data_IF_090109883450
#
_entry.id   IF_090109883450
#
_cell.length_a   1.000
_cell.length_b   1.000
_cell.length_c   1.000
_cell.angle_alpha   90.00
_cell.angle_beta   90.00
_cell.angle_gamma   90.00
#
_symmetry.space_group_name_H-M   'P 1'
#
loop_
_entity.id
_entity.type
_entity.pdbx_description
1 polymer ?
#
# COMPACT_ATOMS: atom_id res chain seq x y z
N UNK A 1 -29.71 -5.94 5.53
CA UNK A 1 -28.69 -5.98 5.81
C UNK A 1 -28.18 -5.51 6.40
N UNK A 2 -27.77 -5.40 6.51
CA UNK A 2 -27.46 -5.35 6.86
C UNK A 2 -26.48 -4.30 7.28
N UNK A 3 -26.48 -3.82 7.41
CA UNK A 3 -25.52 -2.95 7.97
C UNK A 3 -24.87 -3.48 7.71
N UNK A 4 -24.42 -3.85 7.30
CA UNK A 4 -23.03 -3.89 7.36
C UNK A 4 -22.20 -3.41 6.80
N UNK A 5 -21.05 -3.55 6.96
CA UNK A 5 -19.53 -2.49 6.32
C UNK A 5 -20.14 -2.67 4.57
N UNK A 6 -19.23 -1.29 4.14
CA UNK A 6 -19.44 -0.77 2.96
C UNK A 6 -18.26 -1.41 2.35
N UNK A 7 -18.81 -1.77 0.78
CA UNK A 7 -17.64 -2.52 -0.12
C UNK A 7 -16.85 -1.78 -0.90
N UNK A 8 -15.48 -1.23 -0.80
CA UNK A 8 -14.78 -0.37 -1.42
C UNK A 8 -14.79 -0.82 -3.28
N UNK A 9 -14.97 -0.53 -4.00
CA UNK A 9 -15.06 -0.79 -5.27
C UNK A 9 -13.82 -1.73 -5.64
N UNK A 10 -12.39 -1.38 -5.45
CA UNK A 10 -11.45 -2.31 -5.66
C UNK A 10 -10.91 -2.96 -4.32
N UNK A 11 -11.89 -3.69 -3.32
CA UNK A 11 -11.92 -4.05 -2.65
C UNK A 11 -11.26 -5.75 -3.00
N UNK A 12 -11.64 -6.12 -4.24
CA UNK A 12 -11.19 -7.21 -4.49
C UNK A 12 -9.69 -7.27 -4.45
N UNK A 13 -9.68 -6.17 -5.85
CA UNK A 13 -7.80 -5.96 -6.47
C UNK A 13 -7.22 -6.04 -5.13
N UNK A 14 -7.82 -4.67 -3.75
CA UNK A 14 -6.79 -4.50 -3.21
C UNK A 14 -6.77 -5.57 -2.00
N UNK A 15 -7.30 -6.12 -1.97
CA UNK A 15 -7.63 -8.06 -1.44
C UNK A 15 -5.92 -8.64 -1.75
N UNK A 16 -6.09 -8.69 -3.01
CA UNK A 16 -5.20 -9.59 -3.43
C UNK A 16 -3.62 -8.71 -3.30
N UNK A 17 -3.32 -7.77 -3.32
CA UNK A 17 -2.05 -7.25 -2.94
C UNK A 17 -2.04 -7.13 -1.92
N UNK A 18 -2.51 -6.76 -0.75
CA UNK A 18 -2.50 -6.81 0.59
C UNK A 18 -1.74 -8.48 1.35
N UNK A 19 -2.73 -9.48 0.60
CA UNK A 19 -2.30 -10.81 1.19
C UNK A 19 -0.88 -10.84 0.30
N UNK A 20 -0.35 -10.72 -0.99
CA UNK A 20 0.94 -10.54 -1.63
C UNK A 20 1.54 -9.75 -0.44
N UNK A 21 1.70 -8.02 0.54
CA UNK A 21 2.09 -7.84 0.82
C UNK A 21 2.91 -8.71 2.08
N UNK A 22 1.82 -9.24 2.63
CA UNK A 22 2.10 -9.83 4.03
C UNK A 22 2.92 -10.80 3.77
N UNK A 23 3.20 -11.34 2.53
CA UNK A 23 4.36 -12.27 2.29
C UNK A 23 5.96 -11.76 1.89
N UNK A 24 5.87 -10.61 1.80
CA UNK A 24 6.70 -9.78 1.25
C UNK A 24 7.73 -8.86 1.98
N UNK A 25 8.78 -8.50 1.33
CA UNK A 25 9.61 -7.43 2.46
C UNK A 25 8.99 -6.48 1.62
N UNK A 26 9.86 -5.58 3.10
CA UNK A 26 9.53 -3.72 2.75
C UNK A 26 10.41 -3.58 1.24
N UNK A 27 10.38 -3.75 0.42
CA UNK A 27 11.34 -3.07 -0.35
C UNK A 27 10.24 -1.70 -0.92
N UNK A 28 11.03 -0.53 -1.63
CA UNK A 28 10.74 0.20 -1.86
C UNK A 28 9.41 0.70 -2.67
N UNK A 29 9.27 -0.38 -3.73
CA UNK A 29 8.04 -0.83 -4.19
C UNK A 29 6.85 -0.94 -3.29
N UNK A 30 7.10 -1.96 -2.50
CA UNK A 30 6.20 -2.38 -1.40
C UNK A 30 5.72 -1.32 -0.22
N UNK A 31 6.73 -0.23 -0.02
CA UNK A 31 6.66 0.74 1.04
C UNK A 31 5.43 1.60 0.78
N UNK A 32 5.96 1.44 -1.02
CA UNK A 32 4.86 2.80 -1.88
C UNK A 32 3.12 2.06 -1.91
N UNK A 33 3.40 0.92 -2.15
CA UNK A 33 1.65 0.14 -2.49
C UNK A 33 1.28 0.26 -1.03
N UNK A 34 1.86 -0.07 0.21
CA UNK A 34 1.34 0.02 1.29
C UNK A 34 0.94 1.40 1.69
N UNK A 35 1.88 2.30 1.26
CA UNK A 35 1.18 4.07 1.40
C UNK A 35 -0.26 4.26 0.62
N UNK A 36 -0.13 4.10 -0.39
CA UNK A 36 -1.29 4.03 -0.86
C UNK A 36 -2.51 3.23 -0.52
N UNK A 37 -2.11 2.22 -0.18
CA UNK A 37 -3.44 0.98 0.16
C UNK A 37 -3.85 2.10 1.78
N UNK A 38 -2.70 2.57 2.61
CA UNK A 38 -3.02 3.32 3.91
C UNK A 38 -3.67 4.31 3.41
N UNK A 39 -3.45 5.12 2.55
CA UNK A 39 -4.61 6.16 2.36
C UNK A 39 -5.60 5.95 1.90
N UNK A 40 -5.98 5.31 0.67
CA UNK A 40 -7.23 4.39 0.56
C UNK A 40 -8.34 4.31 1.14
N UNK A 41 -7.64 3.46 2.41
CA UNK A 41 -8.83 3.42 3.40
C UNK A 41 -8.57 3.68 4.57
N UNK A 42 -8.01 4.76 4.52
CA UNK A 42 -8.04 5.80 5.81
C UNK A 42 -9.88 6.19 5.81
N UNK A 43 -9.93 6.17 7.23
CA UNK A 43 -11.28 6.38 7.77
C UNK A 43 -12.52 5.68 7.03
N UNK A 44 -12.21 4.31 6.27
CA UNK A 44 -13.10 4.07 5.25
C UNK A 44 -13.76 3.31 6.11
N UNK A 45 -15.62 3.23 6.36
CA UNK A 45 -16.30 2.85 7.24
C UNK A 45 -16.52 1.04 7.49
N UNK A 46 -15.46 0.60 6.05
CA UNK A 46 -15.49 -0.76 5.92
C UNK A 46 -14.50 -1.40 5.55
N UNK A 47 -14.55 -2.97 5.09
CA UNK A 47 -12.78 -3.68 4.34
C UNK A 47 -12.00 -3.63 5.64
N UNK A 48 -12.86 -4.43 7.39
CA UNK A 48 -11.78 -4.16 8.35
C UNK A 48 -10.91 -5.21 8.08
N UNK A 49 -10.92 -6.13 7.33
CA UNK A 49 -9.93 -7.31 7.28
C UNK A 49 -8.74 -6.53 6.37
N UNK A 50 -8.88 -5.96 5.29
CA UNK A 50 -7.93 -4.96 4.66
C UNK A 50 -7.10 -3.58 5.55
N UNK A 51 -7.93 -3.58 6.11
CA UNK A 51 -7.47 -2.14 7.52
C UNK A 51 -6.55 -2.71 8.44
N UNK A 52 -7.14 -4.19 8.68
CA UNK A 52 -6.14 -4.99 9.93
C UNK A 52 -5.07 -5.47 9.16
N UNK A 53 -5.11 -6.12 8.11
CA UNK A 53 -3.95 -6.31 7.32
C UNK A 53 -2.56 -5.03 7.00
N UNK A 54 -3.47 -4.34 7.20
CA UNK A 54 -2.26 -3.02 6.55
C UNK A 54 -1.63 -2.69 8.03
N UNK A 55 -2.29 -2.86 8.98
CA UNK A 55 -1.48 -2.44 10.23
C UNK A 55 -0.48 -3.77 10.51
N UNK A 56 -1.22 -4.85 10.19
CA UNK A 56 0.20 -6.04 10.62
C UNK A 56 1.40 -5.99 9.50
N UNK A 57 1.29 -5.31 8.32
CA UNK A 57 2.42 -5.49 7.72
C UNK A 57 3.03 -4.15 7.91
N UNK A 58 2.54 -2.94 8.21
CA UNK A 58 2.97 -1.54 9.19
C UNK A 58 3.72 -2.64 9.43
N UNK A 59 3.51 -2.70 11.06
CA UNK A 59 4.49 -3.09 12.19
C UNK A 59 5.41 -4.23 11.69
N UNK A 60 5.14 -5.35 10.83
CA UNK A 60 6.25 -6.31 10.80
C UNK A 60 7.12 -5.63 9.88
N UNK A 61 7.43 -4.80 8.99
CA UNK A 61 7.94 -4.37 8.69
C UNK A 61 8.88 -3.07 9.49
N UNK A 62 8.51 -2.61 10.96
CA UNK A 62 8.64 -1.83 11.91
C UNK A 62 8.24 -0.12 11.30
N UNK A 63 7.32 -0.01 10.71
CA UNK A 63 7.14 1.33 10.42
C UNK A 63 6.04 1.96 11.45
N UNK A 64 5.85 2.84 11.52
CA UNK A 64 4.56 3.64 11.64
C UNK A 64 4.12 4.48 10.59
N UNK A 65 2.79 5.15 10.43
CA UNK A 65 2.02 6.03 9.26
C UNK A 65 3.40 7.35 9.16
N UNK A 66 3.80 7.67 10.12
CA UNK A 66 4.10 9.04 10.28
C UNK A 66 5.61 8.61 9.55
N UNK A 67 6.65 7.29 9.78
CA UNK A 67 7.74 6.71 9.21
C UNK A 67 7.66 6.26 7.47
N UNK A 68 6.72 5.52 7.28
CA UNK A 68 6.05 4.79 6.30
C UNK A 68 5.86 6.45 5.21
N UNK A 69 5.17 7.25 5.41
CA UNK A 69 4.84 8.00 4.53
C UNK A 69 5.97 9.41 4.33
N UNK A 70 7.17 9.25 5.65
CA UNK A 70 7.95 10.18 5.26
C UNK A 70 9.11 9.49 4.50
N UNK A 71 8.56 7.98 4.56
CA UNK A 71 9.84 6.98 3.93
C UNK A 71 9.47 6.83 2.13
N UNK A 72 8.28 7.18 1.53
CA UNK A 72 8.04 6.85 0.63
C UNK A 72 7.85 8.58 -0.07
N UNK A 73 7.19 9.48 0.56
CA UNK A 73 8.27 10.87 0.31
C UNK A 73 9.58 10.51 -0.01
N UNK A 74 10.46 10.38 0.00
CA UNK A 74 11.75 10.27 -0.03
C UNK A 74 12.02 9.09 -1.31
N UNK A 75 11.50 8.23 -1.48
CA UNK A 75 11.07 7.35 -2.86
C UNK A 75 10.74 7.72 -3.76
N UNK A 76 9.48 8.94 -3.70
CA UNK A 76 9.18 9.32 -4.52
C UNK A 76 9.98 10.77 -5.18
N UNK A 77 10.60 11.17 -4.06
CA UNK A 77 11.67 12.44 -4.76
C UNK A 77 12.90 11.54 -5.54
N UNK A 78 13.08 10.64 -5.45
CA UNK A 78 14.30 10.30 -5.95
C UNK A 78 13.63 9.80 -7.42
N UNK A 79 12.25 9.27 -7.47
CA UNK A 79 11.66 8.49 -8.57
C UNK A 79 12.36 7.54 -9.39
N UNK A 80 12.76 6.77 -8.57
CA UNK A 80 13.58 5.39 -9.24
C UNK A 80 11.82 4.37 -8.90
N UNK A 81 11.29 4.45 -8.15
CA UNK A 81 10.41 3.65 -8.25
C UNK A 81 9.46 2.89 -9.56
N UNK A 82 9.59 4.31 -9.88
CA UNK A 82 8.49 4.06 -11.16
C UNK A 82 9.47 4.50 -12.61
N UNK A 83 10.60 4.52 -11.76
CA UNK A 83 11.38 4.16 -13.36
C UNK A 83 11.69 2.97 -13.62
N UNK A 84 12.19 2.29 -12.50
CA UNK A 84 12.63 1.05 -12.46
C UNK A 84 11.79 0.07 -12.96
N UNK A 85 10.48 0.48 -12.45
CA UNK A 85 9.04 -0.14 -13.00
C UNK A 85 9.32 -0.11 -14.60
N UNK A 86 9.20 0.69 -15.11
CA UNK A 86 9.20 0.92 -16.56
C UNK A 86 9.99 0.63 -17.13
N UNK A 87 11.03 0.07 -17.13
CA UNK A 87 11.78 -0.04 -17.78
C UNK A 87 12.34 -0.41 -18.66
N UNK A 88 11.86 -0.47 -18.67
CA UNK A 88 11.74 -0.41 -19.68
C UNK A 88 11.76 0.58 -20.41
N UNK A 89 11.48 1.73 -20.19
CA UNK A 89 11.40 2.17 -20.82
C UNK A 89 11.32 2.83 -21.08
N UNK A 90 12.05 3.10 -20.63
CA UNK A 90 11.96 3.98 -20.66
C UNK A 90 11.71 4.73 -21.06
N UNK A 91 12.08 4.85 -21.70
CA UNK A 91 12.05 5.49 -21.42
C UNK A 91 11.33 6.47 -21.44
N UNK A 92 10.36 6.45 -21.42
CA UNK A 92 10.38 7.49 -21.02
C UNK A 92 10.59 8.28 -20.57
N UNK A 93 11.11 8.05 -20.92
CA UNK A 93 11.44 9.35 -20.64
C UNK A 93 11.69 9.51 -20.68
#
# INVERSE_FOLDING_TARGET
MTTQEQKHPQYNTDRMIVLSLLEQEATDYNLVELARLKIRYRGFPGAKDIQSNLEIILQTWGYTDETLFEKTRQIHATGQIYRGKKNDQEDWI
#
